data_IF_898941333910
#
_entry.id   IF_898941333910
#
_cell.length_a   1.000
_cell.length_b   1.000
_cell.length_c   1.000
_cell.angle_alpha   90.00
_cell.angle_beta   90.00
_cell.angle_gamma   90.00
#
_symmetry.space_group_name_H-M   'P 1'
#
loop_
_entity.id
_entity.type
_entity.pdbx_description
1 polymer ?
#
# COMPACT_ATOMS: atom_id res chain seq x y z
N UNK A 1 35.40 -45.34 -3.39
CA UNK A 1 35.13 -46.54 -3.83
C UNK A 1 34.10 -45.41 -4.93
N UNK A 2 34.66 -44.65 -5.81
CA UNK A 2 34.60 -45.01 -7.13
C UNK A 2 33.26 -45.31 -8.01
N UNK A 3 33.00 -43.97 -9.33
CA UNK A 3 33.26 -44.32 -10.36
C UNK A 3 31.44 -44.50 -10.46
N UNK A 4 30.69 -43.66 -12.07
CA UNK A 4 31.47 -43.32 -12.72
C UNK A 4 30.05 -42.57 -13.82
N UNK A 5 30.85 -42.05 -14.58
CA UNK A 5 30.10 -40.89 -15.81
C UNK A 5 29.48 -41.56 -16.73
N UNK A 6 28.15 -41.46 -17.70
CA UNK A 6 28.41 -41.75 -18.65
C UNK A 6 27.90 -40.12 -19.68
N UNK A 7 28.81 -39.87 -19.74
CA UNK A 7 28.21 -39.12 -21.66
C UNK A 7 27.60 -39.73 -22.60
N UNK A 8 26.75 -39.01 -23.16
CA UNK A 8 26.59 -39.50 -24.79
C UNK A 8 26.38 -38.28 -25.55
N UNK A 9 27.22 -38.17 -26.11
CA UNK A 9 27.29 -37.16 -27.74
C UNK A 9 26.54 -38.36 -28.93
N UNK A 10 25.83 -36.82 -29.77
CA UNK A 10 25.52 -37.71 -30.92
C UNK A 10 25.30 -36.23 -31.39
N UNK A 11 25.80 -35.70 -32.73
CA UNK A 11 26.00 -36.05 -33.99
C UNK A 11 25.55 -35.01 -34.75
N UNK A 12 26.36 -33.96 -35.39
CA UNK A 12 25.58 -33.41 -36.61
C UNK A 12 25.52 -34.21 -37.94
N UNK A 13 24.84 -33.37 -38.32
CA UNK A 13 24.57 -34.08 -39.85
C UNK A 13 23.79 -32.06 -40.81
N UNK A 14 25.14 -31.79 -41.54
CA UNK A 14 25.14 -30.76 -42.20
C UNK A 14 24.41 -31.21 -43.61
N UNK A 15 23.53 -30.31 -44.06
CA UNK A 15 22.51 -30.25 -45.27
C UNK A 15 22.63 -29.21 -45.92
N UNK A 16 22.92 -28.95 -47.61
CA UNK A 16 23.48 -28.04 -47.93
C UNK A 16 22.31 -27.27 -49.17
N UNK A 17 22.70 -25.73 -48.85
CA UNK A 17 21.76 -24.61 -49.60
C UNK A 17 21.19 -24.75 -50.83
N UNK A 18 20.55 -24.68 -52.01
CA UNK A 18 20.00 -24.22 -53.00
C UNK A 18 19.85 -22.81 -53.53
N UNK A 19 20.93 -22.30 -53.93
CA UNK A 19 20.65 -20.96 -54.74
C UNK A 19 19.07 -20.70 -55.80
N UNK A 20 18.67 -19.78 -55.32
CA UNK A 20 17.61 -19.33 -56.47
C UNK A 20 17.54 -17.77 -56.05
N UNK A 21 18.24 -17.02 -57.20
CA UNK A 21 18.02 -15.32 -57.07
C UNK A 21 16.94 -14.89 -57.24
N UNK A 22 15.70 -14.36 -57.05
CA UNK A 22 14.50 -13.50 -57.40
C UNK A 22 14.38 -12.04 -56.43
N UNK A 23 14.25 -11.14 -57.64
CA UNK A 23 14.22 -9.91 -57.20
C UNK A 23 13.22 -9.89 -56.36
N UNK A 24 13.09 -9.19 -55.51
CA UNK A 24 12.24 -8.02 -53.97
C UNK A 24 11.85 -6.79 -55.09
N UNK A 25 10.66 -6.14 -54.96
CA UNK A 25 9.79 -5.38 -54.67
C UNK A 25 10.48 -4.06 -54.02
N UNK A 26 11.17 -3.24 -54.35
CA UNK A 26 11.06 -2.16 -52.88
C UNK A 26 10.15 -1.48 -52.44
N UNK A 27 10.21 -2.01 -51.74
CA UNK A 27 8.43 -1.10 -50.70
C UNK A 27 9.72 -0.34 -49.66
N UNK A 28 9.60 0.88 -49.89
CA UNK A 28 10.30 2.25 -48.84
C UNK A 28 9.62 2.07 -47.45
N UNK A 29 10.45 1.38 -46.64
CA UNK A 29 10.11 1.18 -45.23
C UNK A 29 10.35 2.57 -44.79
N UNK A 30 9.56 3.40 -43.74
CA UNK A 30 9.18 4.23 -43.33
C UNK A 30 10.33 3.83 -41.77
N UNK A 31 11.42 4.96 -42.12
CA UNK A 31 12.39 4.63 -40.78
C UNK A 31 11.47 4.85 -39.49
N UNK A 32 11.45 3.73 -38.62
CA UNK A 32 10.32 4.03 -37.60
C UNK A 32 11.22 5.47 -36.78
N UNK A 33 9.89 6.53 -35.94
CA UNK A 33 10.08 6.77 -35.48
C UNK A 33 11.07 7.24 -34.29
N UNK A 34 12.09 8.36 -33.73
CA UNK A 34 13.03 7.92 -32.68
C UNK A 34 12.29 7.61 -31.67
N UNK A 35 10.66 7.50 -30.96
CA UNK A 35 10.24 6.54 -29.86
C UNK A 35 10.27 5.05 -30.15
N UNK A 36 9.78 4.88 -31.13
CA UNK A 36 9.89 2.92 -31.38
C UNK A 36 10.81 2.48 -31.15
N UNK A 37 12.25 3.02 -31.03
CA UNK A 37 13.72 2.47 -30.48
C UNK A 37 14.07 2.16 -29.48
N UNK A 38 13.17 2.99 -28.59
CA UNK A 38 13.68 3.09 -26.97
C UNK A 38 13.10 1.51 -26.86
N UNK A 39 13.62 1.12 -26.11
CA UNK A 39 13.49 -0.26 -24.78
C UNK A 39 12.09 -0.12 -23.58
N UNK A 40 11.29 -1.01 -23.90
CA UNK A 40 10.37 -0.42 -22.25
C UNK A 40 11.13 0.10 -21.32
N UNK A 41 11.99 -0.46 -21.04
CA UNK A 41 12.97 -0.14 -19.72
C UNK A 41 13.56 1.43 -20.03
N UNK A 42 13.19 2.03 -20.86
CA UNK A 42 13.80 3.27 -21.15
C UNK A 42 12.43 3.53 -21.07
N UNK A 43 11.59 3.14 -21.90
CA UNK A 43 10.26 4.41 -21.50
C UNK A 43 9.46 4.40 -20.11
N UNK A 44 9.67 3.35 -19.06
CA UNK A 44 9.09 3.44 -18.17
C UNK A 44 10.13 4.26 -17.35
N UNK A 45 11.05 4.53 -17.54
CA UNK A 45 12.19 5.55 -16.98
C UNK A 45 11.39 6.89 -17.16
N UNK A 46 11.55 7.27 -18.72
CA UNK A 46 11.02 8.87 -18.87
C UNK A 46 9.82 9.02 -18.38
N UNK A 47 8.71 8.16 -18.84
CA UNK A 47 7.59 8.29 -17.89
C UNK A 47 7.49 8.82 -16.75
N UNK A 48 8.28 7.66 -16.19
CA UNK A 48 8.88 8.22 -14.55
C UNK A 48 8.90 9.68 -14.12
N UNK A 49 10.63 9.87 -14.95
CA UNK A 49 11.06 11.22 -14.69
C UNK A 49 10.13 12.44 -14.83
N UNK A 50 9.14 12.46 -16.04
CA UNK A 50 7.92 13.45 -16.39
C UNK A 50 7.07 13.19 -15.71
N UNK A 51 6.58 12.42 -14.86
CA UNK A 51 5.74 12.06 -13.49
C UNK A 51 6.58 13.20 -12.59
N UNK A 52 7.64 12.82 -12.14
CA UNK A 52 8.56 13.62 -11.04
C UNK A 52 8.51 14.75 -10.91
N UNK A 53 8.65 15.33 -12.29
CA UNK A 53 8.98 16.56 -13.08
C UNK A 53 7.60 17.86 -12.96
N UNK A 54 6.55 16.90 -13.30
CA UNK A 54 5.05 17.53 -13.51
C UNK A 54 4.66 17.50 -12.07
N UNK A 55 4.59 16.56 -10.94
CA UNK A 55 4.67 16.18 -9.84
C UNK A 55 5.37 17.99 -8.51
N UNK A 56 6.73 18.02 -9.17
CA UNK A 56 7.51 19.12 -8.47
C UNK A 56 6.80 20.48 -9.22
N UNK A 57 5.91 20.71 -10.19
CA UNK A 57 5.85 21.81 -11.18
C UNK A 57 4.44 21.72 -10.77
N UNK A 58 3.39 20.92 -10.42
CA UNK A 58 2.32 21.43 -10.32
C UNK A 58 1.71 22.29 -8.96
N UNK A 59 1.24 23.15 -9.07
CA UNK A 59 0.91 23.73 -8.14
C UNK A 59 -0.70 23.49 -7.24
N UNK A 60 -1.06 22.59 -7.58
CA UNK A 60 -2.33 22.44 -6.81
C UNK A 60 -2.42 20.83 -7.49
N UNK A 61 -2.40 20.04 -6.06
CA UNK A 61 -2.16 18.49 -5.87
C UNK A 61 -3.31 18.15 -5.07
N UNK A 62 -3.96 17.01 -5.07
CA UNK A 62 -5.02 16.46 -4.38
C UNK A 62 -4.34 15.60 -3.26
N UNK A 63 -2.72 14.96 -3.38
CA UNK A 63 -1.64 14.72 -2.55
C UNK A 63 -0.27 14.95 -2.99
N UNK A 64 0.23 15.04 -2.24
CA UNK A 64 1.44 15.18 -2.30
C UNK A 64 2.78 13.94 -1.62
N UNK A 65 2.45 12.97 -2.59
CA UNK A 65 3.35 11.30 -1.60
C UNK A 65 4.79 11.64 -1.09
N UNK A 66 4.98 11.18 0.06
CA UNK A 66 6.91 11.31 0.84
C UNK A 66 7.62 11.08 -0.39
N UNK A 67 7.04 9.96 -1.39
CA UNK A 67 8.56 9.26 -2.29
C UNK A 67 8.69 10.54 -3.42
N UNK A 68 8.02 11.37 -3.61
CA UNK A 68 8.06 12.81 -5.21
C UNK A 68 9.05 13.80 -3.76
N UNK A 69 9.13 13.79 -2.88
CA UNK A 69 10.15 14.72 -1.93
C UNK A 69 11.29 14.68 -2.69
N UNK A 70 12.29 15.62 -2.65
CA UNK A 70 13.84 15.33 -2.79
C UNK A 70 14.28 15.10 -1.42
N UNK A 71 15.49 14.40 -1.69
CA UNK A 71 16.41 14.33 -0.26
C UNK A 71 16.52 14.97 0.92
N UNK A 72 16.84 16.25 0.25
CA UNK A 72 16.68 17.46 1.09
C UNK A 72 15.47 17.99 1.72
N UNK A 73 14.01 17.76 1.27
CA UNK A 73 12.79 17.99 1.80
C UNK A 73 12.65 16.78 2.74
N UNK A 74 12.98 15.73 2.69
CA UNK A 74 13.00 14.46 3.75
C UNK A 74 13.68 15.01 4.85
N UNK A 75 15.06 15.50 4.62
CA UNK A 75 15.89 15.39 5.83
C UNK A 75 15.39 16.56 6.47
N UNK A 76 14.51 17.77 5.68
CA UNK A 76 14.30 18.88 6.50
C UNK A 76 12.89 18.56 7.24
N UNK A 77 12.50 17.65 7.14
CA UNK A 77 11.59 16.88 8.62
C UNK A 77 12.14 16.91 9.50
N UNK A 78 13.16 16.03 9.54
CA UNK A 78 13.79 15.92 10.69
C UNK A 78 14.65 16.87 11.57
N UNK A 79 14.91 18.14 10.98
CA UNK A 79 15.28 19.46 11.36
C UNK A 79 14.02 19.97 12.69
N UNK A 80 12.94 19.40 11.81
CA UNK A 80 11.48 20.22 12.75
C UNK A 80 10.59 19.65 14.12
N UNK A 81 12.01 18.53 14.02
CA UNK A 81 11.40 17.50 15.51
C UNK A 81 11.86 17.82 17.14
N UNK A 82 12.84 18.45 17.35
CA UNK A 82 13.67 18.96 18.40
C UNK A 82 12.50 19.33 19.16
N UNK A 83 11.54 19.43 19.09
CA UNK A 83 9.90 19.74 20.43
C UNK A 83 9.25 18.23 20.66
N UNK A 84 9.70 17.57 19.89
CA UNK A 84 9.08 16.06 20.30
C UNK A 84 10.37 15.25 20.90
N UNK A 85 11.34 15.09 20.76
CA UNK A 85 12.50 14.54 21.05
C UNK A 85 13.89 15.54 21.27
N UNK A 86 14.80 14.68 22.31
CA UNK A 86 15.95 15.60 22.38
C UNK A 86 17.00 15.28 21.56
N UNK A 87 16.93 16.26 20.36
CA UNK A 87 18.41 15.95 19.31
C UNK A 87 19.85 16.22 19.94
N UNK A 88 20.13 16.78 20.84
CA UNK A 88 21.65 16.59 21.64
C UNK A 88 21.48 15.56 22.30
N UNK A 89 20.66 14.38 22.76
CA UNK A 89 20.82 13.44 23.41
C UNK A 89 21.86 11.91 22.46
N UNK A 90 22.29 11.16 22.98
CA UNK A 90 22.66 9.75 22.06
C UNK A 90 21.73 9.73 21.29
N UNK A 91 22.48 8.80 20.15
CA UNK A 91 22.24 8.16 19.16
C UNK A 91 21.09 7.01 19.72
N UNK A 92 20.13 5.93 19.03
CA UNK A 92 19.97 4.82 19.53
C UNK A 92 21.08 3.46 18.79
N UNK A 93 21.26 2.78 19.86
CA UNK A 93 22.02 1.56 19.56
C UNK A 93 20.64 0.35 19.47
N UNK A 94 20.91 -0.50 18.53
CA UNK A 94 19.77 -1.73 18.97
C UNK A 94 18.40 -1.13 18.85
N UNK A 95 17.78 -0.20 19.35
CA UNK A 95 16.67 0.40 19.36
C UNK A 95 16.48 0.47 20.65
N UNK A 96 17.01 1.52 21.33
CA UNK A 96 16.56 1.88 21.72
C UNK A 96 16.65 3.79 22.23
N UNK A 97 16.50 4.64 23.28
CA UNK A 97 16.31 6.01 23.24
C UNK A 97 15.00 6.28 22.62
N UNK A 98 15.05 6.63 21.22
CA UNK A 98 13.59 7.45 20.36
C UNK A 98 13.38 6.36 19.89
N UNK A 99 13.94 5.23 19.39
CA UNK A 99 13.06 3.76 19.10
C UNK A 99 12.00 3.31 19.93
N UNK A 100 12.56 3.76 21.32
CA UNK A 100 12.05 2.76 22.59
C UNK A 100 10.71 4.01 22.68
N UNK A 101 10.97 5.29 22.76
CA UNK A 101 10.32 6.59 22.52
C UNK A 101 8.90 6.14 21.61
N UNK A 102 8.99 5.87 20.62
CA UNK A 102 7.93 5.47 19.57
C UNK A 102 7.44 4.70 19.38
N UNK A 103 8.06 2.90 20.02
CA UNK A 103 7.32 1.90 21.00
C UNK A 103 6.01 2.29 22.16
N UNK A 104 6.53 3.12 22.69
CA UNK A 104 6.18 3.54 23.91
C UNK A 104 4.30 4.42 23.56
N UNK A 105 5.04 5.12 22.90
CA UNK A 105 3.83 6.55 21.84
C UNK A 105 2.69 5.24 20.79
N UNK A 106 3.10 4.54 20.48
CA UNK A 106 3.05 3.53 19.31
C UNK A 106 1.74 2.42 20.08
N UNK A 107 2.29 2.11 21.21
CA UNK A 107 1.11 1.21 22.12
C UNK A 107 0.66 1.92 23.11
N UNK A 108 0.58 3.40 23.25
CA UNK A 108 -0.59 4.10 24.44
C UNK A 108 -1.82 4.62 23.69
N UNK A 109 -1.06 5.04 22.32
CA UNK A 109 -1.70 5.12 20.84
C UNK A 109 -3.12 4.12 20.56
N UNK A 110 -2.42 3.30 20.75
CA UNK A 110 -3.18 1.44 20.28
C UNK A 110 -3.99 1.22 21.75
N UNK A 111 -3.79 1.49 22.99
CA UNK A 111 -4.31 1.00 24.02
C UNK A 111 -4.02 -0.13 24.64
N UNK A 112 -2.64 -0.84 23.76
CA UNK A 112 -2.38 -2.03 24.33
C UNK A 112 -1.13 -2.11 25.04
N UNK A 113 -0.66 -3.28 25.94
CA UNK A 113 0.27 -3.68 26.80
C UNK A 113 1.40 -2.82 26.09
N UNK A 114 2.20 -3.01 25.11
CA UNK A 114 3.58 -2.83 24.61
C UNK A 114 3.44 -3.05 22.90
N UNK A 115 4.34 -2.36 22.26
CA UNK A 115 4.70 -2.30 21.01
C UNK A 115 6.05 -3.06 20.57
N UNK A 116 6.80 -2.90 19.61
CA UNK A 116 7.88 -3.16 19.21
C UNK A 116 8.22 -2.91 17.58
N UNK A 117 9.02 -1.75 16.93
CA UNK A 117 9.54 -1.31 15.93
C UNK A 117 10.26 -2.48 15.43
N UNK A 118 10.03 -2.57 13.83
CA UNK A 118 10.25 -2.79 12.78
C UNK A 118 10.80 -1.99 11.96
N UNK A 119 11.72 -2.73 11.09
CA UNK A 119 12.77 -1.94 9.87
C UNK A 119 11.17 -1.78 8.58
N UNK A 120 10.56 -2.64 8.46
CA UNK A 120 9.98 -3.27 7.49
C UNK A 120 8.46 -4.16 7.91
N UNK A 121 7.38 -3.31 7.73
CA UNK A 121 5.71 -3.96 7.56
C UNK A 121 5.93 -5.35 7.58
N UNK A 122 6.48 -5.71 6.29
CA UNK A 122 6.35 -7.51 5.76
C UNK A 122 7.39 -8.56 7.12
N UNK A 123 8.25 -7.64 7.69
CA UNK A 123 9.08 -8.58 8.84
C UNK A 123 7.99 -8.38 10.32
N UNK A 124 6.96 -7.48 10.46
CA UNK A 124 6.68 -7.29 11.72
C UNK A 124 5.22 -8.47 11.57
N UNK A 125 4.35 -8.69 10.27
CA UNK A 125 3.66 -9.31 9.90
C UNK A 125 4.28 -10.29 9.95
N UNK A 126 5.54 -10.86 9.66
CA UNK A 126 5.66 -12.82 9.24
C UNK A 126 6.12 -12.69 10.92
N UNK A 127 6.67 -11.97 11.52
CA UNK A 127 7.13 -12.19 13.29
C UNK A 127 6.05 -12.29 13.96
N UNK A 128 4.69 -11.93 13.99
CA UNK A 128 3.73 -11.54 14.57
C UNK A 128 2.89 -12.48 14.49
N UNK A 129 2.25 -13.44 13.23
CA UNK A 129 1.88 -14.72 12.72
C UNK A 129 2.49 -16.11 13.04
N UNK A 130 4.22 -15.57 12.98
CA UNK A 130 5.00 -17.25 13.53
C UNK A 130 4.87 -17.34 15.06
N UNK A 131 5.05 -15.83 15.76
CA UNK A 131 4.23 -16.01 17.33
C UNK A 131 3.21 -16.41 17.81
N UNK A 132 2.18 -16.08 16.91
CA UNK A 132 0.88 -16.87 16.92
C UNK A 132 0.38 -18.37 16.79
N UNK A 133 1.65 -18.50 15.73
CA UNK A 133 1.13 -19.76 15.45
C UNK A 133 2.09 -21.23 16.13
N UNK A 134 3.61 -20.36 16.86
CA UNK A 134 3.78 -20.92 17.99
C UNK A 134 3.29 -21.23 19.36
N UNK A 135 1.89 -20.56 19.58
CA UNK A 135 1.22 -19.97 21.03
C UNK A 135 0.10 -20.96 20.64
N UNK A 136 -0.40 -21.03 19.33
CA UNK A 136 -2.02 -21.54 19.20
C UNK A 136 -1.02 -23.28 18.29
N UNK A 137 0.32 -23.72 18.41
CA UNK A 137 0.39 -24.90 17.82
C UNK A 137 -0.22 -24.80 16.23
N UNK A 138 -0.50 -24.24 15.86
CA UNK A 138 -1.50 -24.18 14.76
C UNK A 138 -0.56 -23.39 13.54
N UNK A 139 -0.07 -23.66 12.40
CA UNK A 139 0.54 -22.66 11.71
C UNK A 139 -0.49 -22.23 10.27
N UNK A 140 -1.58 -22.59 10.45
CA UNK A 140 -2.79 -22.10 9.41
C UNK A 140 -3.03 -20.68 9.87
N UNK A 141 -3.00 -19.89 8.88
CA UNK A 141 -3.78 -18.18 8.79
C UNK A 141 -4.54 -18.07 7.71
N UNK A 142 -6.13 -18.12 8.37
CA UNK A 142 -6.90 -17.29 7.90
C UNK A 142 -7.16 -15.69 7.05
N UNK A 143 -6.99 -15.54 6.22
CA UNK A 143 -6.94 -14.05 5.52
C UNK A 143 -7.83 -14.21 4.38
N UNK A 144 -7.74 -12.60 3.87
CA UNK A 144 -8.49 -12.69 2.69
C UNK A 144 -7.58 -12.52 1.29
N UNK A 145 -8.21 -13.50 -0.14
CA UNK A 145 -7.78 -13.50 -0.47
C UNK A 145 -6.79 -12.01 -1.32
N UNK A 146 -7.42 -11.04 -1.25
CA UNK A 146 -6.64 -9.68 -1.50
C UNK A 146 -5.98 -8.79 -0.79
N UNK A 147 -5.49 -10.00 0.33
CA UNK A 147 -4.84 -9.02 1.45
C UNK A 147 -3.51 -8.92 1.00
N UNK A 148 -2.55 -7.97 1.71
CA UNK A 148 -1.33 -7.25 0.95
C UNK A 148 -0.40 -8.78 1.01
N UNK A 149 -0.23 -9.81 1.90
CA UNK A 149 0.68 -10.29 2.26
C UNK A 149 0.14 -11.50 0.93
N UNK A 150 -0.96 -11.83 0.74
CA UNK A 150 -1.12 -12.96 -0.35
C UNK A 150 -0.70 -11.86 -1.88
N UNK A 151 -1.22 -10.69 -2.29
CA UNK A 151 -1.03 -10.14 -3.45
C UNK A 151 0.33 -9.48 -3.45
N UNK A 152 1.09 -9.03 -2.70
CA UNK A 152 2.39 -8.31 -2.83
C UNK A 152 3.48 -8.79 -2.04
N UNK A 153 3.81 -9.73 -1.50
CA UNK A 153 4.70 -10.46 -0.96
C UNK A 153 5.14 -11.70 -1.15
N UNK A 154 5.19 -12.02 -2.07
CA UNK A 154 5.57 -13.44 -2.98
C UNK A 154 5.50 -14.38 -2.18
N UNK A 155 4.44 -14.81 -1.56
CA UNK A 155 4.61 -15.97 -0.55
C UNK A 155 5.32 -16.25 0.39
N UNK A 156 5.82 -14.70 1.44
CA UNK A 156 6.59 -14.54 2.18
C UNK A 156 6.05 -15.65 3.23
N UNK A 157 4.98 -15.52 3.41
CA UNK A 157 4.40 -16.62 4.90
C UNK A 157 5.11 -18.06 4.67
N UNK A 158 5.03 -18.55 3.62
CA UNK A 158 5.02 -19.89 3.79
C UNK A 158 6.42 -20.33 3.36
N UNK A 159 7.01 -19.01 2.30
CA UNK A 159 8.42 -18.98 1.97
C UNK A 159 9.15 -19.25 2.93
N UNK A 160 9.48 -17.85 4.36
CA UNK A 160 10.23 -17.52 4.90
C UNK A 160 9.55 -18.19 6.78
N UNK A 161 7.88 -17.78 6.99
CA UNK A 161 7.59 -18.35 8.27
C UNK A 161 7.19 -19.74 8.34
N UNK A 162 7.15 -20.13 7.34
CA UNK A 162 6.22 -21.83 7.37
C UNK A 162 5.01 -21.93 7.88
N UNK A 163 4.22 -20.45 7.49
CA UNK A 163 2.51 -20.46 8.00
C UNK A 163 2.25 -20.96 6.12
N UNK A 164 0.93 -21.41 7.03
CA UNK A 164 0.20 -21.86 5.97
C UNK A 164 -1.42 -20.72 5.51
N UNK A 165 -1.01 -19.73 5.09
CA UNK A 165 -2.41 -18.53 4.36
C UNK A 165 -3.82 -19.72 3.70
N UNK A 166 -4.46 -19.68 4.35
CA UNK A 166 -5.77 -20.13 4.01
C UNK A 166 -7.45 -18.96 3.36
N UNK A 167 -8.13 -19.01 2.21
CA UNK A 167 -8.51 -18.07 2.09
C UNK A 167 -9.85 -18.17 2.36
N UNK A 168 -10.37 -16.97 3.25
CA UNK A 168 -12.12 -17.36 3.51
C UNK A 168 -12.93 -16.86 2.39
N UNK A 169 -12.49 -16.11 1.70
CA UNK A 169 -12.92 -15.50 0.47
C UNK A 169 -12.09 -14.23 -0.81
N UNK A 170 -13.08 -14.57 -1.65
CA UNK A 170 -12.14 -13.65 -2.96
C UNK A 170 -12.91 -12.73 -3.48
N UNK A 171 -14.26 -12.47 -2.42
CA UNK A 171 -15.11 -11.12 -3.23
C UNK A 171 -14.37 -10.05 -2.56
N UNK A 172 -14.20 -9.14 -3.54
CA UNK A 172 -14.28 -7.44 -3.41
C UNK A 172 -14.28 -6.69 -2.08
N UNK A 173 -14.77 -6.99 -0.98
CA UNK A 173 -15.71 -6.93 0.35
C UNK A 173 -14.62 -7.86 1.77
N UNK A 174 -14.04 -7.07 2.90
CA UNK A 174 -14.61 -7.63 4.01
C UNK A 174 -14.79 -9.35 4.23
N UNK A 175 -14.56 -10.10 4.94
CA UNK A 175 -14.74 -11.48 5.19
C UNK A 175 -16.14 -11.08 6.10
N UNK A 176 -17.17 -11.88 5.79
CA UNK A 176 -18.15 -12.02 7.15
C UNK A 176 -18.25 -13.14 7.85
N UNK A 177 -18.90 -12.96 9.42
CA UNK A 177 -18.69 -13.53 10.31
C UNK A 177 -19.57 -14.98 9.54
N UNK A 178 -20.30 -15.38 8.78
CA UNK A 178 -20.63 -16.33 8.45
C UNK A 178 -19.74 -17.43 7.52
N UNK A 179 -18.84 -16.71 6.65
CA UNK A 179 -17.71 -17.20 6.11
C UNK A 179 -16.98 -17.34 6.79
N UNK A 180 -16.72 -17.01 8.15
CA UNK A 180 -15.51 -17.39 9.32
C UNK A 180 -15.93 -18.51 10.02
N UNK A 181 -17.62 -18.78 10.62
CA UNK A 181 -17.65 -19.91 11.17
C UNK A 181 -18.09 -21.21 10.13
N UNK A 182 -18.20 -20.90 8.95
CA UNK A 182 -18.74 -21.94 8.12
C UNK A 182 -17.29 -22.25 7.24
N UNK A 183 -16.21 -21.97 7.59
CA UNK A 183 -14.77 -22.35 6.97
C UNK A 183 -14.72 -23.43 7.53
N UNK A 184 -14.39 -24.30 6.32
CA UNK A 184 -14.72 -26.13 6.52
C UNK A 184 -13.26 -26.05 7.36
N UNK A 185 -12.13 -25.34 6.90
CA UNK A 185 -10.61 -25.76 7.73
C UNK A 185 -10.76 -25.59 8.88
N UNK A 186 -9.78 -25.87 10.48
CA UNK A 186 -9.13 -25.14 11.33
C UNK A 186 -8.27 -23.93 11.11
N UNK A 187 -7.92 -23.28 11.80
CA UNK A 187 -6.82 -22.34 11.92
C UNK A 187 -6.97 -21.40 13.01
N UNK A 188 -5.39 -21.24 13.56
CA UNK A 188 -4.83 -20.97 14.61
C UNK A 188 -5.12 -19.44 15.04
N UNK A 189 -5.15 -18.54 13.38
CA UNK A 189 -5.06 -16.94 13.41
C UNK A 189 -5.88 -16.61 12.13
N UNK A 190 -6.98 -15.97 12.46
CA UNK A 190 -7.61 -15.12 11.94
C UNK A 190 -6.58 -13.28 11.45
N UNK A 191 -6.52 -13.40 10.25
CA UNK A 191 -5.54 -12.06 9.97
C UNK A 191 -6.59 -10.92 9.47
N UNK A 192 -6.81 -10.20 9.22
CA UNK A 192 -8.00 -8.68 8.76
C UNK A 192 -7.11 -7.85 8.74
N UNK A 193 -7.22 -7.40 7.23
CA UNK A 193 -6.92 -5.79 7.01
C UNK A 193 -7.50 -5.07 6.95
N UNK A 194 -7.03 -3.72 7.55
CA UNK A 194 -8.02 -2.42 8.07
C UNK A 194 -7.37 -1.48 7.48
N UNK A 195 -7.67 -0.99 5.76
CA UNK A 195 -8.98 -1.10 4.96
C UNK A 195 -8.24 -2.51 4.12
N UNK A 196 -8.89 -3.21 3.75
CA UNK A 196 -8.57 -3.67 2.48
C UNK A 196 -8.18 -3.29 1.09
N UNK A 197 -7.04 -3.00 1.25
CA UNK A 197 -6.12 -2.30 0.12
C UNK A 197 -7.18 -2.52 -0.94
N UNK A 198 -6.58 -3.87 -1.80
CA UNK A 198 -6.70 -4.22 -3.00
C UNK A 198 -8.38 -4.60 -3.54
N UNK A 199 -9.22 -4.28 -2.39
CA UNK A 199 -10.74 -4.43 -2.72
C UNK A 199 -11.06 -3.09 -2.71
N UNK A 200 -10.35 -1.73 -2.76
CA UNK A 200 -10.32 -0.11 -2.77
C UNK A 200 -10.48 0.40 -1.51
N UNK A 201 -9.77 -0.11 -0.66
CA UNK A 201 -9.68 0.74 0.48
C UNK A 201 -11.29 0.20 1.55
N UNK A 202 -11.62 -0.68 1.40
CA UNK A 202 -12.83 -1.06 2.03
C UNK A 202 -12.69 -1.38 3.55
N UNK A 203 -13.62 -0.64 3.98
CA UNK A 203 -13.66 -1.35 5.43
C UNK A 203 -15.39 -2.12 6.01
N UNK A 204 -14.96 -3.33 6.67
CA UNK A 204 -16.38 -3.42 7.45
C UNK A 204 -17.28 -2.11 8.05
N UNK A 205 -18.45 -2.23 8.71
CA UNK A 205 -19.21 -1.95 9.48
C UNK A 205 -18.57 -2.47 10.97
N UNK A 206 -19.01 -1.29 11.86
CA UNK A 206 -18.76 -1.29 13.04
C UNK A 206 -19.37 -2.89 13.58
N UNK A 207 -19.98 -3.11 13.54
CA UNK A 207 -21.29 -4.36 13.94
C UNK A 207 -20.51 -5.40 12.82
N UNK A 208 -19.99 -5.51 11.87
CA UNK A 208 -19.52 -6.71 10.58
C UNK A 208 -18.53 -6.71 11.48
N UNK A 209 -17.48 -5.61 11.64
CA UNK A 209 -15.87 -6.58 12.27
C UNK A 209 -16.16 -6.87 13.78
N UNK A 210 -17.02 -6.13 14.74
CA UNK A 210 -17.34 -7.10 16.13
C UNK A 210 -17.69 -8.31 15.62
N UNK A 211 -18.47 -8.88 14.51
CA UNK A 211 -19.25 -10.21 14.64
C UNK A 211 -18.10 -11.15 14.30
N UNK A 212 -17.45 -10.85 12.99
CA UNK A 212 -16.12 -11.39 12.57
C UNK A 212 -15.28 -11.59 13.56
N UNK A 213 -14.74 -10.74 14.19
CA UNK A 213 -13.97 -11.30 15.67
C UNK A 213 -14.63 -12.16 16.46
N UNK A 214 -15.95 -11.79 16.70
CA UNK A 214 -16.43 -13.09 17.80
C UNK A 214 -16.49 -14.29 16.94
N UNK A 215 -16.97 -14.43 15.98
CA UNK A 215 -16.92 -15.50 14.90
C UNK A 215 -15.04 -16.32 14.99
N UNK A 216 -14.14 -15.80 14.87
CA UNK A 216 -12.92 -16.23 15.11
C UNK A 216 -12.90 -16.55 16.78
N UNK A 217 -13.10 -16.02 17.40
CA UNK A 217 -13.23 -16.46 18.82
C UNK A 217 -13.96 -17.75 19.33
N UNK A 218 -15.43 -17.79 18.69
CA UNK A 218 -16.08 -19.20 18.68
C UNK A 218 -15.27 -20.31 18.33
N UNK A 219 -13.83 -20.35 17.06
CA UNK A 219 -13.69 -21.42 16.47
C UNK A 219 -11.46 -21.35 17.57
N UNK A 220 -11.79 -20.66 18.60
CA UNK A 220 -10.66 -20.49 19.22
C UNK A 220 -9.36 -20.04 18.73
N UNK A 221 -9.62 -19.34 17.52
CA UNK A 221 -8.87 -18.54 16.71
C UNK A 221 -8.09 -17.03 17.02
N UNK A 222 -6.98 -16.64 17.03
CA UNK A 222 -6.55 -15.71 17.39
C UNK A 222 -7.01 -14.47 16.40
N UNK A 223 -6.97 -13.23 16.54
CA UNK A 223 -7.19 -12.42 15.59
C UNK A 223 -6.17 -11.22 15.69
N UNK A 224 -5.44 -11.37 14.36
CA UNK A 224 -4.32 -10.64 14.30
C UNK A 224 -5.18 -9.28 13.30
N UNK A 225 -4.71 -7.74 13.50
CA UNK A 225 -5.41 -6.82 12.31
C UNK A 225 -3.87 -6.43 11.64
N UNK A 226 -3.93 -7.19 10.37
CA UNK A 226 -3.04 -5.80 9.30
C UNK A 226 -3.83 -4.57 9.41
N UNK A 227 -3.11 -3.94 10.37
CA UNK A 227 -3.27 -2.08 10.60
C UNK A 227 -2.80 -1.36 9.55
N UNK A 228 -2.16 -1.40 8.50
CA UNK A 228 -1.29 -0.75 7.83
C UNK A 228 -1.32 0.31 7.75
N UNK A 229 -2.67 0.87 7.67
CA UNK A 229 -3.41 1.90 7.83
C UNK A 229 -4.95 2.30 8.78
N UNK A 230 -4.46 1.91 9.84
CA UNK A 230 -5.32 1.36 10.80
C UNK A 230 -5.38 2.94 11.44
N UNK A 231 -4.77 3.80 11.09
CA UNK A 231 -5.02 5.39 11.70
C UNK A 231 -5.99 6.02 10.50
N UNK A 232 -6.44 5.77 9.75
CA UNK A 232 -6.92 6.25 9.16
C UNK A 232 -8.63 5.99 9.31
N UNK A 233 -9.12 4.62 10.34
CA UNK A 233 -10.37 3.93 9.83
C UNK A 233 -11.51 4.16 11.30
N UNK A 234 -10.54 5.20 11.97
CA UNK A 234 -11.70 6.32 13.34
C UNK A 234 -12.25 6.84 13.04
N UNK A 235 -12.68 7.55 12.04
CA UNK A 235 -13.60 8.55 10.84
C UNK A 235 -15.02 7.20 10.44
N UNK A 236 -14.42 6.07 9.78
CA UNK A 236 -15.20 5.21 9.71
C UNK A 236 -16.16 4.80 10.44
N UNK A 237 -15.52 4.23 11.40
CA UNK A 237 -15.98 3.41 12.54
C UNK A 237 -16.79 4.10 13.90
N UNK A 238 -15.79 5.36 13.60
CA UNK A 238 -16.72 6.42 15.18
C UNK A 238 -16.06 5.62 16.11
N UNK A 239 -15.06 5.33 16.17
CA UNK A 239 -14.99 4.95 17.35
C UNK A 239 -13.17 5.16 17.57
N UNK A 240 -12.57 5.43 18.72
CA UNK A 240 -11.17 5.64 18.93
C UNK A 240 -10.65 5.03 18.38
N UNK A 241 -8.60 4.90 18.32
CA UNK A 241 -8.11 3.84 18.06
C UNK A 241 -7.67 2.32 19.32
N UNK A 242 -7.73 3.07 20.34
CA UNK A 242 -7.73 2.15 21.25
C UNK A 242 -8.95 1.29 21.21
N UNK A 243 -9.91 1.24 21.31
CA UNK A 243 -11.38 0.56 20.65
C UNK A 243 -11.54 -0.14 19.60
N UNK A 244 -10.68 0.32 18.68
CA UNK A 244 -10.44 -0.28 17.44
C UNK A 244 -9.61 -1.35 17.80
N UNK A 245 -8.28 -1.26 18.19
CA UNK A 245 -7.38 -2.00 18.15
C UNK A 245 -7.64 -3.02 19.48
N UNK A 246 -8.38 -2.90 20.69
CA UNK A 246 -8.85 -3.48 21.28
C UNK A 246 -9.59 -5.17 21.05
N UNK A 247 -10.42 -5.24 19.62
CA UNK A 247 -10.77 -6.36 19.48
C UNK A 247 -9.78 -7.07 18.72
N UNK A 248 -8.31 -6.73 18.59
CA UNK A 248 -7.89 -8.05 18.25
C UNK A 248 -6.26 -8.40 19.43
N UNK A 249 -6.30 -9.94 19.12
CA UNK A 249 -4.99 -10.07 20.27
C UNK A 249 -3.64 -9.52 19.72
N UNK A 250 -3.48 -8.95 18.74
CA UNK A 250 -2.03 -7.63 18.19
C UNK A 250 -2.57 -6.99 17.24
N UNK A 251 -1.56 -6.01 16.65
CA UNK A 251 -1.85 -5.45 15.53
C UNK A 251 -0.57 -4.61 15.17
N UNK A 252 -0.40 -4.76 13.85
CA UNK A 252 0.53 -4.37 13.40
C UNK A 252 0.05 -2.81 12.41
N UNK A 253 1.03 -2.25 12.53
CA UNK A 253 0.95 -0.75 11.76
C UNK A 253 2.25 -0.09 11.84
N UNK A 254 1.70 0.82 10.02
CA UNK A 254 2.98 1.48 9.60
C UNK A 254 2.82 2.31 9.83
N UNK A 255 4.47 3.22 9.63
CA UNK A 255 4.36 4.99 9.69
C UNK A 255 4.40 5.98 8.29
N UNK A 256 4.99 5.29 7.70
CA UNK A 256 5.26 5.35 6.04
C UNK A 256 4.27 5.66 4.94
N UNK A 257 3.29 5.45 5.37
CA UNK A 257 1.97 5.43 4.31
C UNK A 257 1.13 6.78 4.85
N UNK A 258 -0.12 7.01 5.09
CA UNK A 258 -0.64 7.80 5.92
C UNK A 258 -0.52 9.04 7.00
N UNK A 259 0.84 8.02 7.61
CA UNK A 259 1.76 9.63 8.26
C UNK A 259 3.25 9.81 8.10
N UNK A 260 3.32 9.69 6.62
CA UNK A 260 4.92 10.02 6.29
C UNK A 260 5.98 9.56 6.82
N UNK A 261 6.20 8.92 7.35
CA UNK A 261 7.35 8.79 8.03
C UNK A 261 8.23 8.01 6.57
N UNK A 262 9.76 7.90 7.34
CA UNK A 262 10.72 7.73 6.09
C UNK A 262 10.85 5.73 5.68
N UNK A 263 9.78 5.22 6.70
CA UNK A 263 9.99 3.50 6.70
C UNK A 263 9.41 3.24 8.26
N UNK A 264 9.86 1.90 8.51
CA UNK A 264 9.04 1.55 9.92
C UNK A 264 8.32 0.94 9.88
N UNK A 265 7.39 0.15 10.80
CA UNK A 265 6.35 -0.26 11.14
C UNK A 265 6.29 -0.82 12.82
N UNK A 266 4.90 -1.13 13.26
CA UNK A 266 5.59 -1.60 14.92
C UNK A 266 3.97 -2.89 14.80
N UNK A 267 4.28 -3.55 16.05
CA UNK A 267 3.82 -4.91 15.88
C UNK A 267 3.31 -4.78 17.82
N UNK A 268 2.25 -4.13 17.79
CA UNK A 268 1.45 -4.01 19.12
C UNK A 268 0.85 -4.99 19.92
N UNK A 269 0.90 -5.58 21.19
CA UNK A 269 -0.17 -6.66 21.71
C UNK A 269 0.46 -6.61 22.86
N UNK A 270 -0.03 -7.96 23.56
CA UNK A 270 0.27 -8.44 25.29
C UNK A 270 2.33 -7.83 25.22
N UNK A 271 2.46 -7.67 26.27
CA UNK A 271 3.78 -7.81 26.38
C UNK A 271 4.37 -9.09 25.84
N UNK A 272 4.03 -10.08 26.76
CA UNK A 272 4.84 -11.18 26.22
C UNK A 272 4.88 -11.72 24.70
N UNK A 273 4.14 -11.52 23.92
CA UNK A 273 4.21 -11.26 22.52
C UNK A 273 4.98 -10.55 21.99
N UNK A 274 5.48 -9.38 22.37
CA UNK A 274 6.24 -8.22 21.85
C UNK A 274 7.74 -8.53 22.21
N UNK A 275 7.82 -9.46 23.43
CA UNK A 275 9.23 -9.89 24.06
C UNK A 275 9.29 -10.79 22.65
N UNK A 276 8.31 -11.34 22.80
CA UNK A 276 9.24 -12.77 21.64
C UNK A 276 9.22 -12.29 20.13
N UNK A 277 8.32 -11.11 19.96
CA UNK A 277 8.70 -11.02 18.67
C UNK A 277 10.09 -9.89 18.33
N UNK A 278 10.57 -9.53 20.06
CA UNK A 278 12.08 -9.07 19.62
C UNK A 278 12.71 -10.17 19.39
N UNK A 279 12.77 -11.35 20.46
CA UNK A 279 13.76 -12.03 19.68
C UNK A 279 13.64 -12.51 18.61
N UNK A 280 12.47 -12.56 17.76
CA UNK A 280 12.52 -12.96 16.39
C UNK A 280 13.02 -11.97 14.93
N UNK A 281 12.63 -10.91 15.52
CA UNK A 281 13.40 -9.79 15.26
C UNK A 281 14.48 -9.81 14.83
N UNK A 282 15.40 -9.93 15.59
CA UNK A 282 16.12 -10.12 16.13
C UNK A 282 16.93 -11.38 14.91
N UNK A 283 16.44 -12.22 14.99
CA UNK A 283 16.99 -13.52 14.10
C UNK A 283 16.69 -13.07 12.57
N UNK A 284 15.55 -12.94 12.00
CA UNK A 284 15.41 -12.11 10.85
C UNK A 284 16.54 -11.00 10.47
N UNK A 285 17.20 -10.42 11.75
CA UNK A 285 18.08 -9.32 11.25
C UNK A 285 17.56 -8.10 11.11
N UNK A 286 16.54 -8.01 11.35
CA UNK A 286 16.16 -6.61 11.96
C UNK A 286 16.36 -5.99 13.20
N UNK A 287 17.19 -6.07 13.82
CA UNK A 287 17.43 -5.61 14.84
C UNK A 287 18.92 -4.57 14.38
N UNK A 288 18.68 -3.33 13.56
CA UNK A 288 19.93 -2.32 13.07
C UNK A 288 20.39 -1.55 14.17
N UNK A 289 21.63 -1.57 13.99
CA UNK A 289 22.49 -0.52 14.83
C UNK A 289 22.21 0.76 15.14
N UNK A 290 21.58 0.93 14.37
CA UNK A 290 21.13 2.49 14.35
C UNK A 290 19.84 2.62 13.32
N UNK A 291 18.86 3.39 13.92
CA UNK A 291 17.05 3.55 13.18
C UNK A 291 16.59 5.04 13.62
N UNK A 292 17.47 6.02 14.64
CA UNK A 292 16.92 7.20 14.90
C UNK A 292 15.95 8.23 13.78
N UNK A 293 17.07 8.12 12.29
CA UNK A 293 15.86 8.94 11.64
C UNK A 293 14.40 8.58 11.06
N UNK A 294 14.32 7.43 10.97
CA UNK A 294 13.08 6.18 10.22
C UNK A 294 12.15 6.05 11.90
N UNK A 295 12.23 6.67 12.85
CA UNK A 295 12.06 6.79 14.49
C UNK A 295 11.37 7.98 14.60
N UNK A 296 12.27 9.30 14.40
CA UNK A 296 11.90 10.74 14.55
C UNK A 296 11.12 10.65 13.24
N UNK A 297 11.01 10.34 12.17
CA UNK A 297 10.66 10.68 11.07
C UNK A 297 8.63 10.36 11.45
N UNK A 298 8.74 9.16 11.95
CA UNK A 298 7.49 8.18 12.57
C UNK A 298 6.91 9.02 13.36
N UNK A 299 7.58 9.47 14.94
CA UNK A 299 7.22 10.13 15.92
C UNK A 299 6.79 11.64 15.28
N UNK A 300 7.41 12.20 14.42
CA UNK A 300 6.86 13.49 13.45
C UNK A 300 5.25 12.96 13.09
N UNK A 301 5.49 12.04 12.37
CA UNK A 301 3.81 11.04 11.53
C UNK A 301 3.28 11.22 12.52
N UNK A 302 3.09 10.43 13.79
CA UNK A 302 2.45 10.20 14.79
C UNK A 302 1.71 11.78 15.39
N UNK A 303 2.78 13.00 15.64
CA UNK A 303 2.28 13.93 16.43
C UNK A 303 1.76 15.04 15.56
N UNK A 304 2.12 15.19 13.85
CA UNK A 304 1.67 16.00 12.83
C UNK A 304 0.44 15.40 11.88
N UNK A 305 0.70 14.36 11.58
CA UNK A 305 -0.28 14.20 10.40
C UNK A 305 -1.41 13.16 10.90
N UNK A 306 -1.02 12.30 12.16
CA UNK A 306 -2.30 11.69 12.59
C UNK A 306 -3.21 12.29 13.09
N UNK A 307 -3.34 13.66 13.77
CA UNK A 307 -4.57 14.46 14.00
C UNK A 307 -5.77 14.77 12.89
N UNK A 308 -4.41 14.90 11.68
CA UNK A 308 -5.50 15.85 10.49
C UNK A 308 -6.18 14.51 9.53
N UNK A 309 -6.13 13.39 9.89
CA UNK A 309 -6.29 12.34 8.95
C UNK A 309 -7.70 12.46 9.20
N UNK A 310 -8.52 12.59 10.35
CA UNK A 310 -9.88 12.91 10.24
C UNK A 310 -10.61 14.02 9.44
N UNK A 311 -10.04 15.08 9.15
CA UNK A 311 -10.22 15.96 8.39
C UNK A 311 -10.36 15.61 6.96
N UNK A 312 -9.13 14.65 6.50
CA UNK A 312 -8.91 14.39 5.35
C UNK A 312 -9.81 13.13 4.74
N UNK A 313 -10.15 12.02 5.80
CA UNK A 313 -10.87 11.33 5.63
C UNK A 313 -12.73 12.04 4.80
N UNK A 314 -12.97 13.11 5.86
CA UNK A 314 -14.29 13.75 5.51
C UNK A 314 -13.83 14.22 4.39
N UNK A 315 -13.15 14.96 4.15
CA UNK A 315 -12.91 15.92 2.72
C UNK A 315 -12.52 14.81 1.50
N UNK A 316 -12.18 13.86 1.49
CA UNK A 316 -12.02 12.56 0.81
C UNK A 316 -13.55 12.26 0.06
N UNK A 317 -14.60 12.39 0.84
CA UNK A 317 -16.33 12.51 0.77
C UNK A 317 -16.21 13.15 -0.31
N UNK A 318 -16.02 14.81 -0.06
CA UNK A 318 -16.29 15.59 -1.22
C UNK A 318 -15.84 15.59 -2.52
N UNK A 319 -14.42 15.33 -2.48
CA UNK A 319 -13.59 15.23 -3.62
C UNK A 319 -14.16 14.11 -4.39
N UNK A 320 -15.07 12.42 -4.22
CA UNK A 320 -15.12 11.39 -4.16
C UNK A 320 -16.51 11.57 -5.04
N UNK A 321 -17.49 12.82 -4.43
CA UNK A 321 -18.71 13.11 -5.07
C UNK A 321 -18.77 14.29 -6.04
N UNK A 322 -17.46 15.12 -5.80
CA UNK A 322 -17.45 16.28 -6.96
C UNK A 322 -16.83 15.40 -8.14
N UNK A 323 -15.97 14.18 -8.25
CA UNK A 323 -15.58 13.77 -8.96
C UNK A 323 -16.25 12.77 -9.95
N UNK A 324 -17.35 11.83 -9.07
CA UNK A 324 -19.06 11.42 -10.44
C UNK A 324 -19.37 12.94 -10.74
N UNK A 325 -19.47 14.09 -9.85
CA UNK A 325 -20.13 14.85 -10.83
C UNK A 325 -19.84 14.91 -12.10
N UNK A 326 -18.06 15.52 -12.07
CA UNK A 326 -17.74 15.91 -13.03
C UNK A 326 -17.45 15.54 -14.10
N UNK A 327 -17.53 13.95 -14.09
CA UNK A 327 -17.18 13.17 -15.10
C UNK A 327 -18.50 12.77 -15.99
N UNK A 328 -19.68 12.61 -14.66
CA UNK A 328 -21.11 12.82 -15.15
C UNK A 328 -21.12 14.23 -16.62
N UNK A 329 -21.02 14.95 -15.73
CA UNK A 329 -20.83 16.40 -16.79
C UNK A 329 -20.14 16.75 -17.91
N UNK A 330 -18.95 16.41 -17.64
CA UNK A 330 -17.95 16.05 -19.02
C UNK A 330 -18.44 15.18 -20.02
N UNK A 331 -19.90 14.19 -19.87
CA UNK A 331 -19.92 13.19 -20.33
C UNK A 331 -19.79 11.97 -20.60
N UNK A 332 -18.38 11.69 -19.75
CA UNK A 332 -17.74 10.34 -19.57
C UNK A 332 -18.85 9.44 -19.61
N UNK A 333 -18.81 7.85 -20.43
CA UNK A 333 -20.11 7.44 -20.53
C UNK A 333 -19.99 6.40 -18.88
N UNK A 334 -19.12 6.27 -18.51
CA UNK A 334 -19.15 5.81 -16.71
C UNK A 334 -18.30 6.10 -15.99
N UNK A 335 -18.32 5.95 -14.85
CA UNK A 335 -17.20 6.33 -13.65
C UNK A 335 -17.61 5.24 -12.63
N UNK A 336 -16.75 5.06 -11.81
CA UNK A 336 -16.32 3.86 -10.66
C UNK A 336 -16.11 4.50 -9.40
N UNK A 337 -16.07 4.93 -8.48
CA UNK A 337 -15.37 4.89 -7.23
C UNK A 337 -15.41 4.54 -5.92
N UNK A 338 -15.14 3.41 -5.44
CA UNK A 338 -15.13 2.55 -4.49
C UNK A 338 -14.15 2.78 -3.46
N UNK A 339 -14.64 2.99 -2.42
CA UNK A 339 -15.99 3.35 -1.65
C UNK A 339 -16.67 4.19 -2.17
N UNK A 340 -18.16 4.00 -2.48
CA UNK A 340 -18.96 4.77 -3.07
C UNK A 340 -19.22 5.72 -2.23
N UNK A 341 -18.35 6.22 -0.67
CA UNK A 341 -18.55 7.00 -0.17
C UNK A 341 -17.22 6.46 0.48
N UNK A 342 -16.09 7.04 0.34
CA UNK A 342 -14.57 6.66 0.97
C UNK A 342 -14.89 6.70 2.45
N UNK A 343 -14.21 5.61 2.71
CA UNK A 343 -13.88 4.95 4.10
C UNK A 343 -12.44 5.32 5.47
N UNK A 344 -12.11 5.71 4.26
CA UNK A 344 -10.44 6.51 4.45
C UNK A 344 -10.71 7.52 3.11
N UNK A 345 -8.93 8.32 3.79
CA UNK A 345 -8.63 9.32 3.15
C UNK A 345 -8.36 8.68 1.54
N UNK A 346 -7.84 7.44 1.52
CA UNK A 346 -7.78 7.51 0.08
C UNK A 346 -9.17 6.13 -0.77
N UNK A 347 -9.14 6.26 -1.96
CA UNK A 347 -10.22 5.13 -2.63
C UNK A 347 -9.39 5.18 -3.80
N UNK A 348 -10.68 4.53 -4.83
CA UNK A 348 -10.12 4.00 -5.88
C UNK A 348 -10.98 4.58 -7.49
N UNK A 349 -10.57 5.32 -7.80
CA UNK A 349 -11.06 5.57 -9.13
C UNK A 349 -10.66 4.73 -10.49
N UNK A 350 -12.23 3.91 -11.17
CA UNK A 350 -12.55 3.65 -12.41
C UNK A 350 -12.83 4.48 -13.48
N UNK A 351 -12.14 4.54 -14.61
CA UNK A 351 -12.72 4.97 -16.03
C UNK A 351 -12.05 4.03 -17.28
N UNK A 352 -13.63 4.39 -18.09
CA UNK A 352 -13.67 3.48 -19.39
C UNK A 352 -12.72 3.95 -20.82
N UNK A 353 -11.40 4.18 -20.55
CA UNK A 353 -10.03 4.18 -21.11
C UNK A 353 -8.95 3.05 -21.00
N UNK A 354 -8.00 3.12 -21.70
CA UNK A 354 -6.85 2.29 -21.10
C UNK A 354 -6.11 3.37 -20.86
N UNK A 355 -4.80 2.53 -19.86
CA UNK A 355 -4.12 2.86 -18.83
C UNK A 355 -2.81 4.23 -19.49
N UNK A 356 -2.40 3.52 -20.65
CA UNK A 356 -1.62 4.74 -20.70
C UNK A 356 -2.54 6.27 -21.63
N UNK A 357 -3.78 5.97 -22.15
CA UNK A 357 -4.26 7.26 -22.51
C UNK A 357 -4.64 8.39 -21.28
N UNK A 358 -4.84 7.67 -20.34
CA UNK A 358 -5.21 8.37 -18.72
C UNK A 358 -3.89 8.80 -18.05
N UNK A 359 -2.79 8.06 -18.75
CA UNK A 359 -1.37 8.96 -17.85
C UNK A 359 -1.30 9.60 -18.38
N UNK A 360 -1.25 9.66 -20.12
CA UNK A 360 -0.74 10.72 -20.46
C UNK A 360 -1.79 11.96 -20.40
N UNK A 361 -3.11 12.04 -20.29
CA UNK A 361 -3.80 12.53 -19.80
C UNK A 361 -3.80 12.97 -18.73
N UNK A 362 -3.13 12.59 -17.71
CA UNK A 362 -2.89 13.08 -15.89
C UNK A 362 -2.09 13.66 -16.30
N UNK A 363 -0.45 13.95 -17.04
CA UNK A 363 0.59 14.27 -17.34
C UNK A 363 0.64 16.10 -18.14
N UNK A 364 -0.15 15.57 -18.89
CA UNK A 364 -0.97 17.07 -19.91
C UNK A 364 -1.27 18.05 -19.05
N UNK A 365 -2.47 17.65 -18.49
CA UNK A 365 -3.34 18.60 -17.91
C UNK A 365 -2.23 18.88 -16.33
N UNK A 366 -1.62 18.39 -15.94
CA UNK A 366 -0.36 19.24 -15.03
C UNK A 366 0.60 19.82 -15.67
N UNK A 367 1.27 19.35 -17.04
CA UNK A 367 2.16 20.32 -17.48
C UNK A 367 1.28 21.58 -18.32
N UNK A 368 -0.05 21.71 -19.02
CA UNK A 368 -0.45 22.62 -19.40
C UNK A 368 -1.39 23.88 -18.20
N UNK A 369 -1.88 23.27 -17.14
CA UNK A 369 -2.49 23.59 -16.29
C UNK A 369 -2.34 24.02 -14.93
N UNK A 370 -1.03 23.42 -14.93
CA UNK A 370 -0.05 23.43 -13.36
C UNK A 370 -1.37 22.65 -12.10
N UNK A 371 -2.21 22.45 -12.83
CA UNK A 371 -3.54 21.05 -11.50
C UNK A 371 -3.82 19.86 -11.99
N UNK A 372 -2.81 18.84 -11.18
CA UNK A 372 -2.78 17.63 -11.48
C UNK A 372 -4.00 16.80 -10.44
N UNK A 373 -4.73 16.46 -10.99
CA UNK A 373 -5.69 15.52 -10.49
C UNK A 373 -5.47 14.00 -9.79
N UNK A 374 -4.94 13.39 -10.95
CA UNK A 374 -4.51 12.11 -10.78
C UNK A 374 -3.03 12.02 -10.95
N UNK A 375 -2.32 12.06 -9.26
CA UNK A 375 -0.92 11.65 -9.08
C UNK A 375 -0.57 10.34 -9.54
N UNK A 376 -1.13 9.45 -9.02
CA UNK A 376 -0.81 7.74 -9.09
C UNK A 376 -0.55 7.67 -10.90
N UNK A 377 0.01 6.27 -10.79
CA UNK A 377 -0.40 5.75 -12.34
C UNK A 377 -1.56 5.06 -12.24
N UNK A 378 -2.23 4.81 -13.55
CA UNK A 378 -3.33 4.33 -13.79
C UNK A 378 -2.47 2.75 -14.21
N UNK A 379 -3.61 1.66 -13.35
CA UNK A 379 -3.55 0.30 -13.90
C UNK A 379 -4.66 -0.07 -14.61
N UNK A 380 -4.35 -1.10 -15.28
CA UNK A 380 -5.33 -1.83 -16.27
C UNK A 380 -6.47 -2.13 -15.01
N UNK A 381 -7.55 -2.34 -15.80
CA UNK A 381 -8.14 -3.40 -14.85
C UNK A 381 -9.76 -4.19 -15.70
N UNK A 382 -8.92 -3.95 -16.90
CA UNK A 382 -10.26 -4.35 -17.92
C UNK A 382 -10.03 -4.40 -19.37
N UNK A 383 -10.46 -4.98 -20.33
CA UNK A 383 -10.15 -4.43 -22.02
C UNK A 383 -10.66 -3.03 -21.81
N UNK A 384 -10.32 -1.80 -21.94
CA UNK A 384 -10.65 -0.34 -21.65
C UNK A 384 -11.36 0.03 -20.89
N UNK A 385 -10.38 -0.66 -19.43
CA UNK A 385 -10.96 0.06 -18.27
C UNK A 385 -9.89 -0.03 -17.31
N UNK A 386 -9.50 1.49 -16.54
CA UNK A 386 -8.22 1.55 -15.81
C UNK A 386 -9.02 1.72 -14.40
N UNK A 387 -8.00 1.71 -13.56
CA UNK A 387 -8.00 2.19 -12.15
C UNK A 387 -7.00 3.09 -11.62
N UNK A 388 -7.11 4.26 -11.05
CA UNK A 388 -6.04 4.69 -10.27
C UNK A 388 -6.52 4.66 -8.68
N UNK A 389 -5.57 4.88 -7.67
CA UNK A 389 -5.70 4.86 -6.36
C UNK A 389 -5.37 6.87 -6.09
N UNK A 390 -6.48 6.96 -5.48
CA UNK A 390 -7.20 8.75 -5.44
C UNK A 390 -6.86 8.74 -3.81
N UNK A 391 -5.91 9.44 -3.21
CA UNK A 391 -5.62 9.50 -1.93
C UNK A 391 -5.41 11.50 -1.36
N UNK A 392 -6.32 11.55 -0.39
CA UNK A 392 -6.52 13.18 -0.54
C UNK A 392 -5.72 13.75 0.50
N UNK A 393 -4.85 13.57 0.96
CA UNK A 393 -3.64 14.55 1.57
C UNK A 393 -3.86 16.31 2.01
N UNK A 394 -3.40 16.71 2.82
CA UNK A 394 -2.79 18.12 3.34
C UNK A 394 -3.27 18.94 2.12
N UNK A 395 -2.54 18.63 1.06
CA UNK A 395 -2.55 19.70 -0.11
C UNK A 395 -4.34 19.42 -0.80
N UNK A 396 -4.79 18.70 -0.61
CA UNK A 396 -6.27 18.29 -1.01
C UNK A 396 -7.29 19.03 0.04
N UNK A 397 -7.08 19.58 1.25
CA UNK A 397 -7.67 20.51 1.94
C UNK A 397 -8.30 21.26 1.68
N UNK A 398 -7.35 21.66 0.43
CA UNK A 398 -7.79 23.36 0.28
C UNK A 398 -8.52 23.46 -1.11
N UNK A 399 -9.16 22.37 -1.66
CA UNK A 399 -9.65 22.14 -2.66
C UNK A 399 -11.45 22.11 -2.76
N UNK A 400 -12.22 22.98 -3.12
CA UNK A 400 -13.22 22.97 -3.13
C UNK A 400 -14.01 21.87 -3.84
N UNK A 401 -15.51 21.14 -3.96
CA UNK A 401 -16.11 20.32 -4.70
C UNK A 401 -16.04 21.43 -6.40
N UNK A 402 -15.90 22.29 -6.64
CA UNK A 402 -16.09 23.34 -7.86
C UNK A 402 -14.38 23.20 -8.42
N UNK A 403 -13.74 23.67 -7.40
CA UNK A 403 -11.94 22.98 -8.06
C UNK A 403 -11.77 21.33 -8.42
N UNK A 404 -12.56 20.86 -8.06
CA UNK A 404 -12.48 19.37 -8.42
C UNK A 404 -13.41 18.87 -9.71
N UNK A 405 -14.23 19.74 -9.86
CA UNK A 405 -15.18 19.76 -11.28
C UNK A 405 -14.03 20.21 -12.52
N UNK A 406 -13.72 21.64 -11.65
CA UNK A 406 -12.83 22.04 -13.27
C UNK A 406 -11.87 21.42 -13.42
N UNK A 407 -10.84 20.98 -12.41
CA UNK A 407 -10.32 20.01 -12.93
C UNK A 407 -10.26 18.87 -13.39
N UNK A 408 -11.37 17.93 -12.91
CA UNK A 408 -12.26 16.94 -14.01
C UNK A 408 -12.60 17.83 -15.50
N UNK A 409 -13.19 18.55 -15.91
CA UNK A 409 -13.63 19.25 -17.29
C UNK A 409 -12.03 19.49 -18.13
N UNK A 410 -11.09 19.76 -17.12
CA UNK A 410 -9.77 20.30 -17.77
C UNK A 410 -8.63 18.46 -17.75
N UNK A 411 -8.89 17.80 -17.42
CA UNK A 411 -8.69 16.28 -17.32
C UNK A 411 -9.27 15.74 -18.78
N UNK A 412 -10.78 15.21 -18.92
CA UNK A 412 -10.93 15.25 -19.95
C UNK A 412 -10.83 15.94 -21.41
N UNK A 413 -11.00 17.16 -21.17
CA UNK A 413 -10.20 17.90 -22.41
C UNK A 413 -8.81 17.53 -22.83
N UNK A 414 -7.50 17.06 -22.07
CA UNK A 414 -6.64 16.23 -22.43
C UNK A 414 -6.93 14.61 -22.88
N UNK A 415 -8.04 14.10 -22.84
CA UNK A 415 -8.02 12.69 -23.33
C UNK A 415 -8.64 13.20 -24.73
N UNK A 416 -8.69 14.34 -25.38
CA UNK A 416 -9.79 14.19 -26.52
C UNK A 416 -8.37 14.92 -27.26
N UNK A 417 -7.54 15.58 -26.96
CA UNK A 417 -6.07 16.07 -27.57
C UNK A 417 -5.08 15.30 -27.50
#
# INVERSE_FOLDING_TARGET
>A
MTDTVHEQDSGATAGQAPSADEGLPSTGEESPSADEELSSAERNRRTRERRIAVHRTARRVLNRPGHLHTVRERLALLDDVQDLFDLDGPVDMYGNGVVEALEERTAGLLGLEAAVFFPTGTMAQQVALRCWAGRTGDPVVALHGLSHPEVHERNAFSRVSGLRPVRLTSEPRPPTAAEVRDFEEPFGTLMLELPLRDAGYVLPTWEELTEVVAAARERDAVVHFDGARLWETTTHFGRPLEEIAGLADSVYVSYYKSLGGFGGAALAGPRTLVEEARAWRHRYGGNLFQQFPTALSALAGLERALPRLPEQVAHARVVAAALREGFAAAGVPWVGVLPEVPHTHEFRVWLPYDAEVLGEASLRQGEETGVLLFSGPWDPAGPGISVAEVGVGVAGLEWTADDVRAAVAAFVAALEG
#
